data_IF_244530999792
#
_entry.id   IF_244530999792
#
_cell.length_a   1.000
_cell.length_b   1.000
_cell.length_c   1.000
_cell.angle_alpha   90.00
_cell.angle_beta   90.00
_cell.angle_gamma   90.00
#
_symmetry.space_group_name_H-M   'P 1'
#
loop_
_entity.id
_entity.type
_entity.pdbx_description
1 polymer ?
#
# COMPACT_ATOMS: atom_id res chain seq x y z
N UNK A 1 10.63 -10.04 -9.89
CA UNK A 1 10.42 -11.62 -8.69
C UNK A 1 10.03 -11.22 -7.38
N UNK A 2 11.41 -10.60 -6.73
CA UNK A 2 11.06 -10.65 -5.35
C UNK A 2 10.16 -9.26 -4.72
N UNK A 3 9.66 -8.46 -5.54
CA UNK A 3 8.90 -7.28 -5.16
C UNK A 3 7.25 -8.40 -4.85
N UNK A 4 7.30 -8.96 -6.10
CA UNK A 4 5.75 -9.17 -6.33
C UNK A 4 5.55 -10.48 -5.22
N UNK A 5 6.64 -11.18 -5.07
CA UNK A 5 6.50 -12.25 -3.56
C UNK A 5 6.49 -11.49 -2.50
N UNK A 6 6.66 -10.61 -2.29
CA UNK A 6 6.60 -9.49 -1.06
C UNK A 6 5.43 -8.97 -0.84
N UNK A 7 4.60 -8.66 -2.24
CA UNK A 7 3.25 -8.36 -2.07
C UNK A 7 2.28 -9.04 -1.59
N UNK A 8 2.66 -10.57 -2.10
CA UNK A 8 1.29 -11.66 -1.72
C UNK A 8 2.38 -11.92 -0.33
N UNK A 9 2.95 -11.77 0.15
CA UNK A 9 3.25 -12.08 1.85
C UNK A 9 2.45 -10.98 2.55
N UNK A 10 2.72 -9.85 2.05
CA UNK A 10 2.56 -8.76 3.24
C UNK A 10 0.56 -9.04 3.01
N UNK A 11 -0.27 -8.94 2.05
CA UNK A 11 -1.74 -9.04 1.77
C UNK A 11 -2.05 -10.45 2.26
N UNK A 12 -1.30 -11.58 2.47
CA UNK A 12 -1.71 -12.77 3.03
C UNK A 12 -1.85 -12.53 4.62
N UNK A 13 -0.64 -12.06 5.07
CA UNK A 13 -0.53 -11.77 6.32
C UNK A 13 -0.82 -10.97 7.26
N UNK A 14 -1.00 -9.89 6.75
CA UNK A 14 -1.86 -8.48 7.04
C UNK A 14 -2.87 -7.71 6.62
N UNK A 15 -4.57 -8.28 7.09
CA UNK A 15 -5.34 -8.54 6.43
C UNK A 15 -6.15 -7.04 7.33
N UNK A 16 -7.26 -5.59 6.72
CA UNK A 16 -7.30 -4.65 7.50
C UNK A 16 -8.19 -3.86 6.20
N UNK A 17 -9.41 -3.41 7.27
CA UNK A 17 -10.16 -2.70 5.99
C UNK A 17 -9.75 -1.11 5.20
N UNK A 18 -8.65 -0.99 5.30
CA UNK A 18 -8.32 -0.03 4.34
C UNK A 18 -6.83 -0.68 3.74
N UNK A 19 -6.28 -1.46 3.50
CA UNK A 19 -5.74 -2.53 3.03
C UNK A 19 -6.23 -3.30 1.72
N UNK A 20 -5.90 -3.25 0.66
CA UNK A 20 -5.95 -4.24 -0.37
C UNK A 20 -5.89 -5.76 -0.24
N UNK A 21 -7.09 -6.26 -0.69
CA UNK A 21 -7.37 -7.33 -0.23
C UNK A 21 -7.22 -8.66 -1.35
N UNK A 22 -6.71 -9.45 -0.99
CA UNK A 22 -5.54 -10.55 -1.68
C UNK A 22 -6.52 -11.84 -1.67
N UNK A 23 -7.34 -12.27 -2.80
CA UNK A 23 -8.09 -13.31 -2.81
C UNK A 23 -7.12 -14.80 -2.65
N UNK A 24 -6.05 -14.74 -3.46
CA UNK A 24 -5.13 -15.99 -4.19
C UNK A 24 -4.15 -15.29 -5.01
N UNK A 25 -2.96 -16.51 -4.90
CA UNK A 25 -2.06 -16.28 -5.96
C UNK A 25 -1.82 -17.95 -6.55
N UNK A 26 -1.50 -17.59 -7.70
CA UNK A 26 -0.89 -18.66 -8.17
C UNK A 26 0.28 -18.96 -9.02
N UNK A 27 1.06 -19.61 -9.26
CA UNK A 27 2.31 -19.96 -10.41
C UNK A 27 1.59 -20.27 -11.47
N UNK A 28 1.50 -20.00 -12.73
CA UNK A 28 1.39 -20.29 -13.98
C UNK A 28 2.26 -20.03 -14.94
N UNK A 29 2.83 -21.15 -15.15
CA UNK A 29 4.08 -21.75 -15.95
C UNK A 29 5.20 -20.55 -15.28
N UNK A 30 6.01 -19.68 -15.67
CA UNK A 30 7.11 -19.04 -14.77
C UNK A 30 6.49 -17.42 -14.10
N UNK A 31 5.40 -17.44 -14.07
CA UNK A 31 4.56 -16.00 -13.73
C UNK A 31 3.86 -16.38 -12.25
N UNK A 32 3.87 -15.30 -11.75
CA UNK A 32 3.18 -15.42 -10.81
C UNK A 32 1.80 -14.54 -10.45
N UNK A 33 0.92 -15.10 -10.24
CA UNK A 33 -0.55 -14.56 -10.47
C UNK A 33 -0.65 -13.83 -8.77
N UNK A 34 -1.54 -13.17 -9.33
CA UNK A 34 -1.65 -12.63 -7.99
C UNK A 34 -3.27 -11.66 -8.19
N UNK A 35 -4.59 -12.69 -7.19
CA UNK A 35 -5.85 -12.17 -7.53
C UNK A 35 -6.21 -11.46 -6.24
N UNK A 36 -6.34 -9.79 -6.74
CA UNK A 36 -7.03 -9.23 -5.49
C UNK A 36 -8.48 -8.75 -5.91
N UNK A 37 -8.93 -7.81 -5.15
CA UNK A 37 -10.07 -7.23 -5.19
C UNK A 37 -10.28 -6.46 -6.34
N UNK A 38 -11.28 -5.37 -6.70
CA UNK A 38 -11.20 -4.69 -7.79
C UNK A 38 -11.69 -3.88 -7.57
N UNK A 39 -10.59 -2.34 -7.60
CA UNK A 39 -11.15 -1.03 -6.92
C UNK A 39 -11.78 -0.25 -7.91
N UNK A 40 -12.91 -0.22 -8.11
CA UNK A 40 -13.39 0.62 -9.43
C UNK A 40 -13.05 2.17 -9.86
N UNK A 41 -12.95 2.76 -8.55
CA UNK A 41 -12.52 3.94 -8.42
C UNK A 41 -11.05 4.41 -8.59
N UNK A 42 -10.40 3.54 -9.01
CA UNK A 42 -9.01 4.19 -9.49
C UNK A 42 -7.72 4.58 -8.49
N UNK A 43 -6.95 5.00 -8.81
CA UNK A 43 -6.26 5.15 -7.84
C UNK A 43 -6.38 7.03 -7.65
N UNK A 44 -6.11 7.46 -6.64
CA UNK A 44 -5.84 8.71 -6.06
C UNK A 44 -5.31 10.30 -6.67
N UNK A 45 -4.45 9.45 -7.65
CA UNK A 45 -3.04 10.06 -8.08
C UNK A 45 -4.04 10.76 -9.72
N UNK A 46 -5.71 9.81 -10.36
CA UNK A 46 -6.18 10.44 -11.50
C UNK A 46 -7.13 11.27 -11.30
N UNK A 47 -7.67 11.32 -9.66
CA UNK A 47 -8.26 12.30 -9.16
C UNK A 47 -7.74 13.51 -8.83
N UNK A 48 -6.41 13.79 -8.03
CA UNK A 48 -5.82 15.13 -7.72
C UNK A 48 -4.87 15.05 -8.75
N UNK A 49 -4.77 14.64 -10.13
CA UNK A 49 -4.02 15.94 -11.15
C UNK A 49 -5.06 16.25 -11.77
N UNK A 50 -6.73 16.34 -11.52
CA UNK A 50 -7.72 16.80 -12.18
C UNK A 50 -8.33 18.32 -11.28
N UNK A 51 -8.58 17.77 -9.97
CA UNK A 51 -8.96 18.17 -8.50
C UNK A 51 -8.69 18.49 -7.69
N UNK A 52 -8.48 19.67 -6.99
CA UNK A 52 -8.49 19.58 -5.69
C UNK A 52 -9.41 19.33 -4.79
N UNK A 53 -8.90 18.19 -3.84
CA UNK A 53 -10.06 17.61 -2.96
C UNK A 53 -10.21 18.95 -1.84
N UNK A 54 -11.17 18.82 -1.04
CA UNK A 54 -11.86 19.80 0.04
C UNK A 54 -10.88 19.42 1.27
N UNK A 55 -11.33 20.55 2.62
CA UNK A 55 -10.36 19.54 3.80
C UNK A 55 -11.42 17.89 4.14
N UNK A 56 -12.97 17.73 3.65
CA UNK A 56 -13.56 16.79 4.65
C UNK A 56 -12.97 15.47 3.88
N UNK A 57 -12.94 15.88 2.37
CA UNK A 57 -12.16 14.14 1.47
C UNK A 57 -10.53 14.63 1.61
N UNK A 58 -9.90 14.95 2.15
CA UNK A 58 -8.66 15.13 2.30
C UNK A 58 -8.34 14.38 3.95
N UNK A 59 -9.19 14.51 4.58
CA UNK A 59 -9.39 13.78 6.13
C UNK A 59 -9.64 12.93 6.27
N UNK A 60 -10.47 12.61 4.84
CA UNK A 60 -11.46 10.74 5.04
C UNK A 60 -10.45 10.33 4.27
N UNK A 61 -9.67 10.55 3.50
CA UNK A 61 -8.33 10.11 3.00
C UNK A 61 -7.50 9.39 3.28
N UNK A 62 -6.78 11.05 4.71
CA UNK A 62 -6.01 10.67 5.55
C UNK A 62 -6.26 9.82 6.56
N UNK A 63 -7.32 9.40 7.21
CA UNK A 63 -7.96 8.88 8.47
C UNK A 63 -7.87 7.58 7.81
N UNK A 64 -8.10 6.97 6.45
CA UNK A 64 -8.32 5.73 5.91
C UNK A 64 -6.58 4.88 5.73
N UNK A 65 -5.98 5.81 5.39
CA UNK A 65 -4.09 5.37 5.20
C UNK A 65 -3.65 5.22 6.63
N UNK A 66 -3.89 6.32 7.44
CA UNK A 66 -3.39 6.46 9.10
C UNK A 66 -3.79 4.85 9.36
N UNK A 67 -5.43 4.78 9.36
CA UNK A 67 -5.41 3.23 10.13
C UNK A 67 -5.07 2.06 9.29
N UNK A 68 -4.65 2.26 8.19
CA UNK A 68 -4.15 1.12 7.33
C UNK A 68 -2.63 1.00 8.03
N UNK A 69 -1.64 2.25 8.30
CA UNK A 69 -0.16 2.38 8.46
C UNK A 69 -0.47 2.23 9.95
N UNK A 70 -0.82 2.51 10.95
CA UNK A 70 -1.08 2.05 12.48
C UNK A 70 -1.49 0.60 12.41
N UNK A 71 -2.04 0.03 12.02
CA UNK A 71 -2.00 -1.32 11.90
C UNK A 71 -1.09 -1.88 11.30
N UNK A 72 -0.61 -1.65 10.05
CA UNK A 72 1.09 -2.74 9.73
C UNK A 72 1.83 -2.08 10.56
N UNK A 73 2.22 -0.77 10.86
CA UNK A 73 3.62 -0.57 12.08
C UNK A 73 3.24 -1.32 12.82
N UNK A 74 2.35 -1.86 13.57
CA UNK A 74 1.68 -2.68 15.07
C UNK A 74 2.48 -3.75 14.87
N UNK A 75 2.42 -4.35 13.40
CA UNK A 75 3.14 -5.68 13.26
C UNK A 75 4.24 -5.31 12.45
N UNK A 76 5.03 -3.89 12.77
CA UNK A 76 6.33 -4.02 12.28
C UNK A 76 6.74 -3.80 10.69
N UNK A 77 5.83 -3.75 10.09
CA UNK A 77 6.06 -3.65 8.27
C UNK A 77 6.04 -1.61 7.59
N UNK A 78 6.84 -1.58 6.98
CA UNK A 78 7.08 -0.12 6.92
C UNK A 78 6.75 -0.51 5.44
N UNK A 79 5.71 0.18 4.88
CA UNK A 79 5.07 0.77 3.67
C UNK A 79 6.42 1.35 2.43
N UNK A 80 7.19 1.94 2.86
CA UNK A 80 8.08 2.93 2.15
C UNK A 80 7.77 3.43 0.51
N UNK A 81 6.54 3.24 0.15
CA UNK A 81 6.25 3.51 -0.91
C UNK A 81 4.94 4.38 -0.81
N UNK A 82 4.54 5.35 0.15
CA UNK A 82 3.28 5.87 0.21
C UNK A 82 3.21 7.14 -0.75
N UNK A 83 2.18 7.09 -1.69
CA UNK A 83 1.70 8.05 -2.67
C UNK A 83 0.43 8.18 -3.48
N UNK A 84 0.01 8.91 -4.02
CA UNK A 84 -1.61 9.17 -4.66
C UNK A 84 -1.40 7.99 -5.42
N UNK A 85 -0.32 6.90 -5.56
CA UNK A 85 -0.72 5.76 -7.22
C UNK A 85 -0.96 4.76 -5.97
N UNK A 86 -0.13 4.53 -4.87
CA UNK A 86 -0.31 3.52 -3.86
C UNK A 86 -1.81 3.61 -3.38
N UNK A 87 -3.46 4.74 -3.15
CA UNK A 87 -4.14 5.06 -2.82
C UNK A 87 -5.12 4.69 -3.86
N UNK A 88 -5.76 3.35 -3.86
CA UNK A 88 -7.17 3.12 -4.76
C UNK A 88 -8.35 3.03 -3.78
N UNK A 89 -9.67 3.55 -4.61
CA UNK A 89 -11.11 3.62 -4.32
C UNK A 89 -11.79 2.93 -4.82
N UNK A 90 -13.01 2.68 -3.87
CA UNK A 90 -14.04 1.68 -4.30
C UNK A 90 -15.34 2.70 -5.40
N UNK A 91 -16.00 2.63 -5.69
CA UNK A 91 -17.29 3.31 -6.18
C UNK A 91 -18.09 4.14 -5.12
N UNK A 92 -18.08 3.35 -3.72
CA UNK A 92 -19.19 3.64 -2.43
C UNK A 92 -17.42 4.43 -1.94
N UNK A 93 -17.11 4.99 -2.29
CA UNK A 93 -15.68 6.30 -2.20
C UNK A 93 -14.84 5.67 -0.97
N UNK A 94 -14.62 4.10 -0.35
CA UNK A 94 -13.54 3.77 0.45
C UNK A 94 -12.88 3.64 -0.52
N UNK A 95 -11.42 4.31 0.82
CA UNK A 95 -10.37 4.19 0.70
C UNK A 95 -8.93 3.33 1.28
N UNK A 96 -8.11 2.46 0.20
CA UNK A 96 -7.12 1.30 0.58
C UNK A 96 -6.01 0.98 0.16
N UNK A 97 -5.10 1.33 0.99
CA UNK A 97 -3.52 1.13 0.29
C UNK A 97 -3.52 -0.23 -0.35
N UNK A 98 -2.41 0.29 -1.12
CA UNK A 98 -1.63 -0.67 -2.75
C UNK A 98 -0.65 -0.81 -2.49
N UNK A 99 -0.22 -1.43 -3.52
CA UNK A 99 1.45 -1.44 -3.90
C UNK A 99 2.81 -1.39 -2.98
N UNK A 100 2.20 -2.94 -2.00
CA UNK A 100 2.97 -3.35 -1.04
C UNK A 100 4.88 -3.85 -1.21
N UNK A 101 5.34 -3.63 -3.07
CA UNK A 101 6.21 -4.06 -3.54
C UNK A 101 7.62 -3.77 -3.05
N UNK A 102 7.26 -2.41 -2.27
CA UNK A 102 8.38 -2.11 -1.56
C UNK A 102 8.11 -2.23 -0.02
N UNK A 103 7.36 -3.16 1.01
CA UNK A 103 7.33 -3.37 1.85
C UNK A 103 8.65 -3.79 2.37
N UNK A 104 8.88 -3.52 4.22
CA UNK A 104 10.27 -4.16 4.88
C UNK A 104 9.16 -4.62 6.22
N UNK A 105 10.26 -5.70 6.70
CA UNK A 105 9.62 -6.17 7.92
C UNK A 105 10.63 -5.83 8.55
N UNK A 106 10.42 -5.22 9.80
CA UNK A 106 11.61 -4.59 10.83
C UNK A 106 10.89 -5.85 11.83
N UNK A 107 12.34 -5.89 12.86
CA UNK A 107 12.34 -6.83 13.87
C UNK A 107 13.17 -6.51 14.91
N UNK A 108 13.08 -7.22 16.36
CA UNK A 108 14.20 -6.76 17.18
C UNK A 108 15.92 -6.76 17.22
N UNK A 109 15.88 -7.95 16.19
CA UNK A 109 17.26 -8.20 15.91
C UNK A 109 17.54 -7.43 14.65
N UNK A 110 16.98 -7.02 13.62
CA UNK A 110 16.72 -5.92 12.67
C UNK A 110 15.99 -5.13 13.16
N UNK A 111 15.95 -3.96 13.85
CA UNK A 111 15.50 -2.75 13.97
C UNK A 111 15.33 -1.38 12.75
N UNK A 112 15.98 -1.53 11.94
CA UNK A 112 16.44 -0.36 10.46
C UNK A 112 16.60 -1.43 9.52
N UNK A 113 16.22 -0.40 8.53
CA UNK A 113 16.31 -0.48 7.51
C UNK A 113 17.19 0.28 6.59
N UNK A 114 18.14 0.21 5.55
CA UNK A 114 19.07 0.87 5.10
C UNK A 114 19.10 1.08 3.50
N UNK A 115 18.01 0.63 2.84
CA UNK A 115 18.01 -0.08 1.80
C UNK A 115 17.14 1.27 1.01
N UNK A 116 18.04 1.99 0.20
CA UNK A 116 17.30 3.51 -0.93
C UNK A 116 16.31 2.94 -1.52
N UNK A 117 14.98 3.19 -1.52
CA UNK A 117 13.96 2.23 -1.86
C UNK A 117 12.79 3.46 -1.92
N UNK A 118 11.77 3.12 -2.68
CA UNK A 118 10.52 4.52 -2.93
C UNK A 118 10.85 5.23 -4.23
N UNK A 119 9.63 5.98 -4.01
CA UNK A 119 9.45 7.38 -5.36
C UNK A 119 10.14 8.49 -4.84
N UNK A 120 11.19 9.42 -5.60
CA UNK A 120 11.95 9.91 -4.81
C UNK A 120 12.02 11.19 -4.21
N UNK A 121 10.44 11.79 -4.73
CA UNK A 121 9.67 13.11 -4.61
C UNK A 121 8.75 12.91 -3.57
N UNK A 122 8.96 11.57 -2.76
CA UNK A 122 8.18 10.88 -1.71
C UNK A 122 8.97 10.00 -0.70
N UNK A 123 10.43 10.30 -1.01
CA UNK A 123 11.04 9.69 0.32
C UNK A 123 11.65 10.44 1.02
N UNK A 124 11.54 10.13 2.12
CA UNK A 124 11.49 10.20 4.09
C UNK A 124 13.52 10.73 3.50
N UNK A 125 14.32 11.93 4.40
CA UNK A 125 15.58 12.65 3.90
C UNK A 125 16.42 11.39 4.37
N UNK A 126 15.66 10.63 5.79
CA UNK A 126 17.07 9.31 6.62
C UNK A 126 16.71 8.12 5.31
N UNK A 127 16.13 8.27 4.34
CA UNK A 127 16.05 6.95 3.17
C UNK A 127 17.39 7.04 2.39
#
# INVERSE_FOLDING_TARGET
>A
LSTVVLQVVIMRDYQHVNVVEMYKSYLVGEELWVLMEFLQGGALTDIVSQIRLNEEQIATVCESVLQALSYLHSQGVIHRDIKSDSILLTLDGRVKLSDFGFCAQISKDVPKRKSLVGTPYWMAPEV
#
